data_IF_679877360772
#
_entry.id   IF_679877360772
#
_cell.length_a   1.000
_cell.length_b   1.000
_cell.length_c   1.000
_cell.angle_alpha   90.00
_cell.angle_beta   90.00
_cell.angle_gamma   90.00
#
_symmetry.space_group_name_H-M   'P 1'
#
loop_
_entity.id
_entity.type
_entity.pdbx_description
1 polymer ?
#
# COMPACT_ATOMS: atom_id res chain seq x y z
N UNK A 1 9.63 -70.82 13.96
CA UNK A 1 9.02 -69.76 13.61
C UNK A 1 10.20 -68.51 13.96
N UNK A 2 10.80 -67.79 13.20
CA UNK A 2 12.19 -67.27 14.15
C UNK A 2 11.24 -66.09 14.60
N UNK A 3 11.24 -66.04 15.69
CA UNK A 3 10.60 -64.90 16.42
C UNK A 3 11.67 -63.46 16.55
N UNK A 4 12.57 -63.60 16.47
CA UNK A 4 13.96 -62.41 15.99
C UNK A 4 13.89 -62.02 14.24
N UNK A 5 13.21 -62.56 13.46
CA UNK A 5 13.07 -61.93 12.39
C UNK A 5 11.50 -61.78 12.18
N UNK A 6 11.02 -61.80 12.68
CA UNK A 6 9.38 -60.79 13.14
C UNK A 6 9.44 -59.39 13.53
N UNK A 7 9.99 -59.49 15.07
CA UNK A 7 10.42 -58.65 15.53
C UNK A 7 11.27 -57.81 15.10
N UNK A 8 12.37 -57.94 14.52
CA UNK A 8 12.93 -57.32 13.38
C UNK A 8 12.14 -56.83 12.50
N UNK A 9 11.46 -57.19 11.46
CA UNK A 9 10.95 -56.77 10.33
C UNK A 9 9.60 -55.60 11.06
N UNK A 10 8.94 -55.86 11.96
CA UNK A 10 8.46 -54.96 12.87
C UNK A 10 8.74 -53.82 13.38
N UNK A 11 10.10 -53.66 13.97
CA UNK A 11 10.83 -52.44 14.40
C UNK A 11 11.30 -51.99 13.79
N UNK A 12 11.77 -52.83 12.12
CA UNK A 12 12.17 -51.64 11.06
C UNK A 12 11.71 -51.48 10.13
N UNK A 13 10.01 -51.70 10.27
CA UNK A 13 8.84 -50.90 9.54
C UNK A 13 8.11 -49.67 10.45
N UNK A 14 8.52 -49.75 11.54
CA UNK A 14 8.03 -48.81 12.57
C UNK A 14 8.93 -48.07 12.47
N UNK A 15 10.52 -48.16 12.47
CA UNK A 15 11.44 -46.64 12.11
C UNK A 15 11.46 -46.87 10.87
N UNK A 16 10.97 -47.10 10.20
CA UNK A 16 10.99 -46.19 8.02
C UNK A 16 9.48 -45.87 8.20
N UNK A 17 8.43 -45.88 8.80
CA UNK A 17 7.18 -45.22 9.20
C UNK A 17 7.74 -44.08 9.48
N UNK A 18 8.26 -44.02 11.20
CA UNK A 18 8.80 -42.63 11.60
C UNK A 18 9.82 -41.92 11.10
N UNK A 19 10.56 -42.41 10.74
CA UNK A 19 11.61 -41.99 9.44
C UNK A 19 11.08 -41.12 8.15
N UNK A 20 9.53 -41.46 7.46
CA UNK A 20 9.13 -41.08 6.19
C UNK A 20 8.25 -39.70 7.05
N UNK A 21 7.59 -40.02 8.09
CA UNK A 21 7.13 -38.94 8.65
C UNK A 21 7.60 -37.63 8.77
N UNK A 22 8.86 -38.04 9.86
CA UNK A 22 9.86 -36.95 9.67
C UNK A 22 10.45 -36.28 8.88
N UNK A 23 10.90 -37.01 7.71
CA UNK A 23 10.93 -36.41 6.06
C UNK A 23 9.76 -35.81 5.58
N UNK A 24 8.91 -36.72 5.39
CA UNK A 24 7.42 -35.57 4.81
C UNK A 24 7.25 -34.11 5.86
N UNK A 25 7.45 -34.16 7.30
CA UNK A 25 7.63 -33.07 7.91
C UNK A 25 8.43 -31.50 8.16
N UNK A 26 9.60 -32.22 7.96
CA UNK A 26 10.70 -31.38 7.13
C UNK A 26 10.38 -30.85 5.72
N UNK A 27 10.16 -31.96 5.07
CA UNK A 27 9.88 -30.92 3.72
C UNK A 27 8.62 -30.02 3.99
N UNK A 28 7.52 -30.84 4.15
CA UNK A 28 6.34 -29.81 3.94
C UNK A 28 6.40 -28.34 5.07
N UNK A 29 7.65 -28.32 6.07
CA UNK A 29 7.60 -27.44 6.69
C UNK A 29 8.98 -26.49 6.16
N UNK A 30 9.75 -27.24 4.78
CA UNK A 30 10.73 -26.49 3.64
C UNK A 30 9.70 -25.86 2.92
N UNK A 31 8.96 -26.16 2.71
CA UNK A 31 8.23 -25.74 1.26
C UNK A 31 7.08 -24.82 2.16
N UNK A 32 6.85 -24.47 2.82
CA UNK A 32 6.24 -23.55 3.44
C UNK A 32 7.11 -22.70 3.85
N UNK A 33 7.83 -22.49 4.39
CA UNK A 33 9.24 -21.32 4.26
C UNK A 33 9.43 -20.85 2.90
N UNK A 34 10.11 -21.75 2.06
CA UNK A 34 10.27 -21.19 0.72
C UNK A 34 9.04 -20.41 0.16
N UNK A 35 7.79 -21.00 0.28
CA UNK A 35 6.25 -20.57 0.05
C UNK A 35 6.08 -18.72 0.74
N UNK A 36 6.64 -18.90 2.01
CA UNK A 36 6.72 -17.88 2.52
C UNK A 36 8.01 -16.68 1.83
N UNK A 37 9.06 -17.17 1.82
CA UNK A 37 9.85 -16.02 1.67
C UNK A 37 9.93 -15.61 -0.20
N UNK A 38 9.40 -15.98 -1.16
CA UNK A 38 8.81 -16.10 -2.46
C UNK A 38 7.79 -14.76 -2.02
N UNK A 39 6.51 -15.34 -1.47
CA UNK A 39 5.53 -14.49 -1.29
C UNK A 39 6.25 -13.34 -0.50
N UNK A 40 6.43 -13.07 0.80
CA UNK A 40 7.14 -11.79 0.94
C UNK A 40 8.12 -11.00 0.42
N UNK A 41 8.83 -11.64 -1.08
CA UNK A 41 9.76 -11.04 -2.23
C UNK A 41 8.39 -10.49 -3.28
N UNK A 42 7.82 -11.15 -3.12
CA UNK A 42 6.52 -10.75 -4.14
C UNK A 42 5.83 -9.47 -3.48
N UNK A 43 5.46 -9.67 -2.35
CA UNK A 43 5.02 -8.83 -1.33
C UNK A 43 6.03 -6.92 -1.62
N UNK A 44 6.95 -7.14 -1.25
CA UNK A 44 8.30 -5.96 -1.94
C UNK A 44 7.76 -5.38 -3.23
N UNK A 45 8.57 -6.59 -4.35
CA UNK A 45 8.39 -5.59 -5.35
C UNK A 45 6.77 -5.23 -5.80
N UNK A 46 5.51 -5.99 -5.19
CA UNK A 46 3.88 -5.07 -5.25
C UNK A 46 4.16 -3.49 -4.37
N UNK A 47 4.89 -3.39 -3.67
CA UNK A 47 4.78 -2.36 -2.65
C UNK A 47 5.63 -1.28 -3.53
N UNK A 48 7.15 -1.62 -4.34
CA UNK A 48 7.66 -0.74 -4.98
C UNK A 48 6.61 -0.36 -6.24
N UNK A 49 6.12 -1.50 -6.87
CA UNK A 49 5.51 -0.95 -8.38
C UNK A 49 4.26 -0.13 -7.61
N UNK A 50 3.48 -0.36 -6.52
CA UNK A 50 2.42 0.29 -5.87
C UNK A 50 2.83 1.75 -5.78
N UNK A 51 4.13 2.02 -5.42
CA UNK A 51 4.83 3.49 -5.00
C UNK A 51 5.33 4.45 -6.09
N UNK A 52 5.45 3.76 -7.39
CA UNK A 52 5.79 4.35 -8.66
C UNK A 52 4.17 4.95 -9.07
N UNK A 53 3.44 3.75 -9.10
CA UNK A 53 2.06 4.46 -9.43
C UNK A 53 1.50 5.05 -8.48
N UNK A 54 1.59 5.28 -7.20
CA UNK A 54 1.15 6.65 -6.66
C UNK A 54 2.14 7.47 -6.60
N UNK A 55 2.91 7.86 -7.07
CA UNK A 55 3.77 9.21 -7.50
C UNK A 55 3.33 9.50 -8.25
N UNK A 56 3.09 8.47 -9.44
CA UNK A 56 2.48 9.15 -10.84
C UNK A 56 1.32 9.97 -10.90
N UNK A 57 0.63 9.27 -10.21
CA UNK A 57 -0.95 9.49 -9.49
C UNK A 57 -1.16 10.54 -8.64
N UNK A 58 -0.28 10.95 -8.38
CA UNK A 58 0.18 12.37 -6.92
C UNK A 58 0.35 13.42 -7.93
N UNK A 59 1.65 13.25 -8.77
CA UNK A 59 2.28 14.18 -9.82
C UNK A 59 0.35 15.05 -11.05
N UNK A 60 0.04 13.73 -11.38
CA UNK A 60 -1.32 14.12 -11.99
C UNK A 60 -2.47 15.01 -11.15
N UNK A 61 -3.11 14.39 -9.88
CA UNK A 61 -3.63 15.24 -9.48
C UNK A 61 -3.32 16.51 -8.67
N UNK A 62 -1.78 16.91 -8.74
CA UNK A 62 -1.15 18.36 -7.84
C UNK A 62 -1.35 19.28 -9.58
N UNK A 63 -1.43 18.69 -10.47
CA UNK A 63 -1.57 19.28 -11.82
C UNK A 63 -3.17 19.77 -11.99
N UNK A 64 -3.96 18.66 -11.59
CA UNK A 64 -5.16 19.24 -11.62
C UNK A 64 -5.45 20.52 -10.05
N UNK A 65 -5.24 19.90 -9.24
CA UNK A 65 -5.29 20.92 -8.00
C UNK A 65 -4.76 22.83 -8.45
N UNK A 66 -3.44 22.59 -9.15
CA UNK A 66 -2.83 23.55 -9.92
C UNK A 66 -3.61 24.36 -10.49
N UNK A 67 -4.23 23.93 -11.93
CA UNK A 67 -4.88 24.16 -12.27
C UNK A 67 -6.72 24.98 -11.55
N UNK A 68 -7.06 24.02 -10.72
CA UNK A 68 -8.11 24.69 -10.51
C UNK A 68 -7.74 25.98 -9.31
N UNK A 69 -6.67 25.97 -8.71
CA UNK A 69 -5.90 27.15 -8.03
C UNK A 69 -5.98 28.22 -8.77
N UNK A 70 -5.55 28.43 -10.22
CA UNK A 70 -5.08 29.06 -11.38
C UNK A 70 -6.75 29.98 -11.47
N UNK A 71 -7.58 28.87 -11.83
CA UNK A 71 -8.69 29.35 -12.23
C UNK A 71 -9.63 30.07 -11.02
N UNK A 72 -9.61 29.53 -9.67
CA UNK A 72 -10.00 30.24 -8.71
C UNK A 72 -9.43 31.60 -8.45
N UNK A 73 -8.73 31.96 -8.61
CA UNK A 73 -7.71 33.25 -8.50
C UNK A 73 -7.93 33.88 -9.72
N UNK A 74 -8.01 33.47 -11.25
CA UNK A 74 -8.09 34.05 -12.39
C UNK A 74 -9.60 34.37 -13.36
N UNK A 75 -10.28 33.27 -12.15
CA UNK A 75 -11.76 33.51 -13.14
C UNK A 75 -11.87 32.82 -14.46
N UNK A 76 -10.75 32.11 -15.07
CA UNK A 76 -10.41 32.05 -16.61
C UNK A 76 -10.63 30.11 -16.61
N UNK A 77 -12.28 30.32 -16.82
CA UNK A 77 -13.02 28.11 -16.89
C UNK A 77 -12.31 27.96 -17.63
N UNK A 78 -11.14 28.70 -18.95
CA UNK A 78 -10.66 27.98 -19.84
C UNK A 78 -9.62 26.63 -20.12
N UNK A 79 -8.96 27.15 -18.43
CA UNK A 79 -8.08 26.14 -17.59
C UNK A 79 -9.05 25.04 -16.89
N UNK A 80 -9.81 24.80 -16.60
CA UNK A 80 -10.51 23.84 -16.71
C UNK A 80 -11.17 22.72 -17.62
N UNK A 81 -10.84 23.32 -19.07
CA UNK A 81 -11.31 22.36 -20.45
C UNK A 81 -10.29 21.36 -20.55
N UNK A 82 -9.43 20.68 -20.15
CA UNK A 82 -8.76 20.07 -20.22
C UNK A 82 -7.58 19.62 -19.36
N UNK A 83 -8.82 18.89 -18.11
CA UNK A 83 -8.03 18.03 -16.59
C UNK A 83 -7.58 17.34 -17.53
N UNK A 84 -6.68 16.30 -17.19
CA UNK A 84 -6.15 14.83 -17.59
C UNK A 84 -6.99 14.20 -16.13
N UNK A 85 -7.70 13.60 -16.11
CA UNK A 85 -8.62 12.79 -15.25
C UNK A 85 -7.70 11.48 -14.60
N UNK A 86 -6.96 11.60 -13.46
CA UNK A 86 -5.88 10.61 -12.72
C UNK A 86 -6.89 9.27 -12.75
N UNK A 87 -5.94 7.89 -13.11
CA UNK A 87 -6.33 7.05 -12.72
C UNK A 87 -6.26 6.53 -11.35
N UNK A 88 -7.66 5.53 -11.07
CA UNK A 88 -7.67 5.03 -9.74
C UNK A 88 -6.50 3.86 -9.44
N UNK A 89 -5.30 4.20 -8.19
CA UNK A 89 -4.69 2.91 -7.95
C UNK A 89 -4.95 1.84 -7.85
N UNK A 90 -4.67 0.99 -7.92
CA UNK A 90 -4.86 -0.48 -7.66
C UNK A 90 -4.10 -0.89 -6.84
N UNK A 91 -5.41 -2.02 -6.01
CA UNK A 91 -5.08 -2.07 -4.49
C UNK A 91 -4.67 -3.68 -4.79
N UNK A 92 -5.59 -4.39 -5.13
CA UNK A 92 -6.06 -5.67 -5.27
C UNK A 92 -4.74 -6.94 -5.01
N UNK A 93 -4.28 -6.69 -5.41
CA UNK A 93 -2.84 -7.50 -5.44
C UNK A 93 -1.99 -7.40 -4.05
N UNK A 94 -1.49 -6.15 -3.74
CA UNK A 94 -1.19 -6.18 -1.90
C UNK A 94 -2.18 -6.83 -1.27
N UNK A 95 -3.36 -6.69 -1.41
CA UNK A 95 -4.78 -7.44 -0.19
C UNK A 95 -4.39 -8.49 -0.47
N UNK A 96 -4.05 -8.95 -1.15
CA UNK A 96 -3.94 -11.09 -1.45
C UNK A 96 -2.57 -10.84 -0.99
N UNK A 97 -1.21 -10.51 -1.45
CA UNK A 97 0.11 -10.55 -0.63
C UNK A 97 -0.07 -10.60 0.56
N UNK A 98 -0.79 -9.67 1.58
CA UNK A 98 -0.63 -9.39 2.67
C UNK A 98 -1.01 -10.90 3.65
N UNK A 99 -1.94 -11.15 2.84
CA UNK A 99 -2.70 -12.24 3.71
C UNK A 99 -1.97 -13.44 3.62
N UNK A 100 -1.36 -14.01 2.64
CA UNK A 100 -0.26 -15.05 2.09
C UNK A 100 0.81 -14.90 2.71
N UNK A 101 1.71 -13.94 3.08
CA UNK A 101 2.80 -13.38 4.03
C UNK A 101 2.41 -13.34 5.25
N UNK A 102 1.32 -12.95 6.04
CA UNK A 102 1.01 -12.54 7.41
C UNK A 102 1.56 -13.10 8.39
N UNK A 103 2.15 -14.05 8.75
CA UNK A 103 2.73 -15.50 9.82
C UNK A 103 4.31 -15.09 9.53
N UNK A 104 4.47 -14.32 8.07
CA UNK A 104 5.83 -14.13 8.27
C UNK A 104 6.52 -12.72 8.57
N UNK A 105 5.45 -11.43 8.77
CA UNK A 105 5.89 -10.38 9.03
C UNK A 105 5.87 -10.35 10.69
N UNK A 106 6.71 -8.86 10.86
CA UNK A 106 6.68 -8.65 11.82
C UNK A 106 5.51 -7.78 12.59
N UNK A 107 5.18 -7.43 14.02
CA UNK A 107 3.92 -6.86 14.51
C UNK A 107 4.04 -5.84 13.68
N UNK A 108 5.22 -4.74 13.67
CA UNK A 108 5.01 -3.83 12.98
C UNK A 108 4.74 -3.27 11.64
N UNK A 109 5.55 -4.27 10.58
CA UNK A 109 5.43 -4.61 9.07
C UNK A 109 3.52 -4.84 8.93
N UNK A 110 2.90 -5.61 9.48
CA UNK A 110 1.74 -6.21 9.73
C UNK A 110 0.54 -4.90 10.16
N UNK A 111 0.81 -4.19 10.93
CA UNK A 111 0.63 -3.01 11.32
C UNK A 111 0.37 -1.93 10.28
N UNK A 112 1.51 -1.39 9.61
CA UNK A 112 2.23 -0.83 8.32
C UNK A 112 0.99 -1.21 7.47
N UNK A 113 0.77 -2.48 7.05
CA UNK A 113 0.10 -3.20 5.95
C UNK A 113 -1.49 -2.94 6.23
N UNK A 114 -1.58 -3.46 7.33
CA UNK A 114 -3.34 -3.05 7.90
C UNK A 114 -3.35 -1.90 7.55
N UNK A 115 -2.97 -0.82 7.81
CA UNK A 115 -3.26 0.75 7.50
C UNK A 115 -3.52 0.89 6.19
N UNK A 116 -2.33 0.55 5.49
CA UNK A 116 -2.50 0.23 4.12
C UNK A 116 -3.29 0.14 3.18
N UNK A 117 -3.85 -0.90 3.84
CA UNK A 117 -5.32 -0.92 3.41
C UNK A 117 -6.51 -0.71 3.76
N UNK A 118 -6.73 -0.14 4.95
CA UNK A 118 -7.83 1.15 5.20
C UNK A 118 -7.47 2.05 4.72
N UNK A 119 -6.29 2.71 4.13
CA UNK A 119 -6.32 3.65 3.45
C UNK A 119 -6.53 3.18 2.30
N UNK A 120 -6.20 2.06 1.48
CA UNK A 120 -6.67 1.88 0.09
C UNK A 120 -8.38 1.97 0.00
N UNK A 121 -8.89 1.32 1.15
CA UNK A 121 -10.41 1.17 1.23
C UNK A 121 -10.84 2.63 1.21
N UNK A 122 -10.46 3.77 1.86
CA UNK A 122 -10.91 4.90 2.23
C UNK A 122 -10.69 5.65 0.15
N UNK A 123 -9.70 5.22 -0.03
CA UNK A 123 -9.14 6.17 -1.21
C UNK A 123 -10.19 5.94 -2.38
N UNK A 124 -10.39 3.73 -2.45
CA UNK A 124 -11.37 3.95 -3.29
C UNK A 124 -12.98 4.09 -3.09
N UNK A 125 -13.13 4.48 -2.03
CA UNK A 125 -14.24 5.29 -1.95
C UNK A 125 -14.56 6.55 -2.26
N UNK A 126 -13.59 7.85 -2.00
CA UNK A 126 -13.48 9.29 -2.30
C UNK A 126 -12.57 9.22 -3.44
N UNK A 127 -12.09 8.21 -4.26
CA UNK A 127 -12.01 8.41 -6.31
C UNK A 127 -13.10 8.69 -7.02
N UNK A 128 -13.83 7.50 -6.25
CA UNK A 128 -15.23 7.72 -7.55
C UNK A 128 -15.81 9.36 -7.31
N UNK A 129 -16.01 9.49 -5.67
CA UNK A 129 -16.80 10.89 -5.66
C UNK A 129 -15.76 12.42 -6.41
N UNK A 130 -14.69 12.35 -6.20
CA UNK A 130 -13.63 13.66 -6.48
C UNK A 130 -14.34 13.57 -8.20
N UNK A 131 -13.27 12.33 -8.70
CA UNK A 131 -13.65 12.56 -10.15
C UNK A 131 -14.78 12.77 -10.84
N UNK A 132 -16.10 12.18 -10.17
CA UNK A 132 -17.48 12.51 -10.70
C UNK A 132 -17.86 13.75 -10.68
N UNK A 133 -17.29 14.12 -9.36
CA UNK A 133 -17.30 15.98 -9.76
C UNK A 133 -16.37 16.54 -10.50
N UNK A 134 -15.41 15.90 -11.08
CA UNK A 134 -14.29 16.78 -11.44
C UNK A 134 -15.13 16.59 -13.06
N UNK A 135 -15.48 15.39 -13.30
CA UNK A 135 -16.09 15.10 -14.54
C UNK A 135 -17.46 16.02 -15.05
N UNK A 136 -18.22 15.62 -13.96
CA UNK A 136 -19.57 16.54 -14.42
C UNK A 136 -20.06 18.12 -14.06
N UNK A 137 -19.37 18.20 -12.97
CA UNK A 137 -19.35 19.62 -12.31
C UNK A 137 -17.99 20.51 -11.83
N UNK A 138 -17.41 20.37 -13.00
CA UNK A 138 -15.99 21.09 -13.12
C UNK A 138 -15.73 22.54 -12.30
N UNK A 139 -17.09 23.91 -12.33
CA UNK A 139 -16.72 24.95 -11.50
C UNK A 139 -17.36 24.54 -10.44
N UNK A 140 -17.60 23.64 -9.79
CA UNK A 140 -18.16 23.65 -8.24
C UNK A 140 -17.61 22.29 -7.75
N UNK A 141 -16.45 21.82 -8.35
CA UNK A 141 -16.11 20.68 -7.77
C UNK A 141 -15.38 21.01 -6.25
N UNK A 142 -15.35 20.15 -5.16
CA UNK A 142 -14.82 20.51 -3.74
C UNK A 142 -13.51 20.38 -3.65
N UNK A 143 -12.69 21.60 -4.01
CA UNK A 143 -11.55 21.56 -3.98
C UNK A 143 -11.14 20.75 -2.15
N UNK A 144 -11.91 20.96 -1.44
CA UNK A 144 -11.68 20.53 0.19
C UNK A 144 -11.26 18.70 0.26
N UNK A 145 -12.37 18.36 -1.20
CA UNK A 145 -12.59 17.02 -1.22
C UNK A 145 -11.21 16.29 -1.80
N UNK A 146 -10.90 17.11 -2.72
CA UNK A 146 -9.29 17.18 -3.69
C UNK A 146 -7.81 17.05 -2.70
N UNK A 147 -8.22 18.25 -1.45
CA UNK A 147 -7.09 17.86 -0.70
C UNK A 147 -7.29 17.13 0.23
N UNK A 148 -8.26 16.41 0.39
CA UNK A 148 -8.42 15.31 1.43
C UNK A 148 -7.25 14.00 1.00
N UNK A 149 -8.48 14.17 -0.74
CA UNK A 149 -7.82 12.67 -1.36
C UNK A 149 -5.83 13.12 -1.83
N UNK A 150 -5.38 14.03 -1.87
CA UNK A 150 -4.27 14.43 -2.04
C UNK A 150 -3.53 14.09 -0.71
N UNK A 151 -4.10 14.49 0.60
CA UNK A 151 -3.60 14.28 1.57
C UNK A 151 -3.56 12.15 1.67
N UNK A 152 -4.44 11.83 1.49
CA UNK A 152 -4.28 10.66 1.94
C UNK A 152 -3.46 9.70 0.58
N UNK A 153 -3.06 10.43 -0.51
CA UNK A 153 -2.79 9.61 -1.52
C UNK A 153 -1.09 9.76 -0.59
N UNK A 154 -0.55 11.07 -0.72
CA UNK A 154 0.76 11.47 -0.07
C UNK A 154 0.91 10.16 0.98
N UNK A 155 0.29 10.51 1.76
CA UNK A 155 0.49 9.28 3.32
C UNK A 155 0.32 7.86 2.90
N UNK A 156 -0.62 7.54 1.71
CA UNK A 156 -0.17 5.77 1.48
C UNK A 156 1.04 5.73 0.76
N UNK A 157 1.52 6.56 -0.34
CA UNK A 157 2.74 6.58 -0.84
C UNK A 157 3.72 6.95 0.52
N UNK A 158 3.71 7.65 1.09
CA UNK A 158 4.77 7.77 1.98
C UNK A 158 4.87 6.30 3.18
N UNK A 159 3.79 5.56 3.81
CA UNK A 159 3.84 4.64 4.02
C UNK A 159 4.24 3.11 3.36
N UNK A 160 3.67 3.17 1.73
CA UNK A 160 4.11 2.20 0.89
C UNK A 160 5.87 2.46 0.77
N UNK A 161 6.38 3.61 0.67
CA UNK A 161 7.60 3.78 0.54
C UNK A 161 8.36 3.07 1.65
N UNK A 162 8.08 3.53 2.92
CA UNK A 162 8.61 2.93 4.14
C UNK A 162 8.55 2.03 4.26
N UNK A 163 7.51 0.85 4.14
CA UNK A 163 7.38 -0.71 4.37
C UNK A 163 8.18 -1.36 2.81
N UNK A 164 8.42 -0.55 1.76
CA UNK A 164 9.34 -1.16 0.74
C UNK A 164 10.89 -0.87 1.28
N UNK A 165 11.29 -0.06 1.37
CA UNK A 165 12.76 0.44 1.78
C UNK A 165 13.13 0.16 2.93
N UNK A 166 12.30 0.04 4.42
CA UNK A 166 12.77 -0.24 5.75
C UNK A 166 12.77 -1.76 5.80
N UNK A 167 12.44 -2.65 5.00
CA UNK A 167 11.80 -4.24 4.97
C UNK A 167 12.11 -5.05 6.35
N UNK A 168 13.33 -5.03 7.00
CA UNK A 168 13.72 -5.79 8.27
C UNK A 168 13.07 -5.01 9.28
N UNK A 169 13.70 -3.44 9.32
CA UNK A 169 13.87 -2.29 10.45
C UNK A 169 12.48 -1.48 10.07
N UNK A 170 11.63 -1.57 9.77
CA UNK A 170 10.09 -0.64 9.64
C UNK A 170 9.73 -0.69 11.24
N UNK A 171 9.37 0.79 10.80
CA UNK A 171 8.83 1.06 12.42
C UNK A 171 7.52 2.07 12.14
N UNK A 172 6.19 1.60 12.15
CA UNK A 172 5.25 2.58 11.56
C UNK A 172 5.18 3.89 12.41
N UNK A 173 5.98 5.31 11.31
CA UNK A 173 5.93 6.32 11.41
C UNK A 173 4.75 6.80 12.26
N UNK A 174 4.58 7.64 13.48
CA UNK A 174 3.93 8.49 14.33
C UNK A 174 3.61 10.08 13.61
N UNK A 175 4.26 10.27 12.25
CA UNK A 175 4.39 11.39 11.94
C UNK A 175 3.16 11.84 11.29
N UNK A 176 2.56 13.47 11.82
CA UNK A 176 1.35 13.88 11.15
C UNK A 176 1.34 14.00 9.43
N UNK A 177 0.24 13.57 8.74
CA UNK A 177 -0.35 13.37 7.59
C UNK A 177 0.36 14.73 7.03
N UNK A 178 0.27 15.92 7.28
CA UNK A 178 0.62 17.08 6.84
C UNK A 178 2.40 16.86 6.76
N UNK A 179 3.38 16.77 8.09
CA UNK A 179 4.51 16.24 7.65
C UNK A 179 5.02 15.74 6.34
N UNK A 180 4.21 14.15 6.38
CA UNK A 180 4.36 13.17 5.39
C UNK A 180 4.00 14.02 3.86
N UNK A 181 3.16 14.86 3.48
CA UNK A 181 2.67 15.16 2.61
C UNK A 181 3.45 16.32 2.28
N UNK A 182 4.70 17.45 2.87
CA UNK A 182 5.75 17.71 2.72
C UNK A 182 6.86 16.94 2.23
N UNK A 183 7.02 16.14 3.19
CA UNK A 183 8.10 14.84 2.79
C UNK A 183 8.20 14.45 0.86
N UNK A 184 6.76 14.08 0.83
CA UNK A 184 6.32 13.82 -0.42
C UNK A 184 6.53 14.83 -1.70
N UNK A 185 5.83 15.96 -1.07
CA UNK A 185 6.26 16.98 -1.86
C UNK A 185 7.70 17.69 -2.69
N UNK A 186 8.35 17.09 -1.48
CA UNK A 186 9.86 17.70 -1.15
C UNK A 186 10.65 16.52 -2.09
N UNK A 187 9.99 15.80 -1.80
CA UNK A 187 10.80 14.21 -2.57
C UNK A 187 10.60 14.46 -3.93
N UNK A 188 9.74 14.52 -4.38
CA UNK A 188 9.35 14.46 -5.91
C UNK A 188 9.28 16.50 -6.48
N UNK A 189 9.80 16.91 -5.83
CA UNK A 189 9.82 18.50 -6.09
C UNK A 189 8.63 19.30 -6.82
N UNK A 190 7.83 19.06 -6.05
CA UNK A 190 6.41 19.62 -6.11
C UNK A 190 6.27 20.72 -5.44
N UNK A 191 6.34 22.10 -5.52
CA UNK A 191 5.96 23.30 -5.00
C UNK A 191 4.79 23.26 -4.09
N UNK A 192 5.27 23.29 -2.78
CA UNK A 192 4.63 23.56 -1.76
C UNK A 192 3.68 24.45 -1.42
N UNK A 193 3.84 25.83 -1.81
CA UNK A 193 3.18 27.16 -1.73
C UNK A 193 2.26 26.94 -1.87
N UNK A 194 1.42 26.14 -2.86
CA UNK A 194 -0.13 26.10 -3.23
C UNK A 194 -0.80 26.05 -2.47
N UNK A 195 0.18 24.86 -1.28
CA UNK A 195 -0.70 24.06 -0.49
C UNK A 195 -0.37 25.27 0.90
N UNK A 196 0.15 25.81 1.15
CA UNK A 196 0.76 26.80 2.32
C UNK A 196 -0.29 27.62 3.40
N UNK A 197 -1.02 27.55 2.37
CA UNK A 197 -3.08 28.59 2.79
C UNK A 197 -3.22 27.56 3.67
N UNK A 198 -3.33 26.29 3.69
CA UNK A 198 -4.11 25.83 4.35
C UNK A 198 -4.04 25.13 5.71
N UNK A 199 -3.73 25.94 7.10
CA UNK A 199 -3.86 25.77 8.33
C UNK A 199 -5.39 24.74 9.02
N UNK A 200 -5.97 24.35 8.16
CA UNK A 200 -7.18 23.98 8.58
C UNK A 200 -8.16 22.18 8.32
N UNK A 201 -6.60 21.54 9.06
CA UNK A 201 -7.11 20.45 9.04
C UNK A 201 -7.37 19.38 10.72
N UNK A 202 -6.98 20.47 11.60
CA UNK A 202 -7.00 20.34 13.06
C UNK A 202 -8.06 20.33 13.70
N UNK A 203 -9.67 20.23 12.73
CA UNK A 203 -10.90 20.00 13.34
C UNK A 203 -11.51 18.75 12.91
N UNK A 204 -11.00 17.42 12.67
CA UNK A 204 -12.09 16.52 12.38
C UNK A 204 -11.36 15.00 12.56
N UNK A 205 -10.89 14.91 14.14
CA UNK A 205 -9.99 13.79 14.18
C UNK A 205 -10.83 14.34 16.34
#
# INVERSE_FOLDING_TARGET
MDWSSFIGGVVASLAGVGATLLLTKKMELMKAQALSDSSESSLYLELSDLTDDLGKTIDIYYTVFAQYRAYELSGNSDLLINITMPQATNFEILKSLTYQCFSGLTREQRGGLKKLITMSDSLNDLYPKVLDELRFNRESANIREINVLMSLLCSTYHLANELCNCEVRFKLSAKHPQEKLKEVFTSRSLPLEDFSIMEYVEKAT
#
